data_IF_776433952257
#
_entry.id   IF_776433952257
#
_cell.length_a   1.000
_cell.length_b   1.000
_cell.length_c   1.000
_cell.angle_alpha   90.00
_cell.angle_beta   90.00
_cell.angle_gamma   90.00
#
_symmetry.space_group_name_H-M   'P 1'
#
loop_
_entity.id
_entity.type
_entity.pdbx_description
1 polymer ?
#
# COMPACT_ATOMS: atom_id res chain seq x y z
N UNK A 1 -27.42 -30.96 -12.96
CA UNK A 1 -27.16 -31.86 -13.15
C UNK A 1 -28.40 -33.11 -13.39
N UNK A 2 -29.29 -32.84 -12.07
CA UNK A 2 -30.76 -33.96 -12.77
C UNK A 2 -31.19 -33.65 -14.12
N UNK A 3 -31.49 -32.81 -14.91
CA UNK A 3 -31.82 -32.08 -16.26
C UNK A 3 -31.22 -33.24 -16.92
N UNK A 4 -29.35 -33.05 -16.70
CA UNK A 4 -28.99 -33.86 -17.49
C UNK A 4 -28.85 -35.08 -17.68
N UNK A 5 -28.56 -35.45 -16.52
CA UNK A 5 -29.38 -37.07 -15.92
C UNK A 5 -30.67 -37.62 -17.03
N UNK A 6 -31.86 -36.77 -16.56
CA UNK A 6 -32.69 -37.15 -17.09
C UNK A 6 -32.94 -37.26 -19.20
N UNK A 7 -31.99 -36.18 -18.81
CA UNK A 7 -31.87 -36.35 -20.99
C UNK A 7 -31.05 -37.58 -21.63
N UNK A 8 -30.29 -38.07 -20.96
CA UNK A 8 -29.04 -38.98 -20.87
C UNK A 8 -30.24 -40.39 -20.54
N UNK A 9 -30.87 -40.59 -19.58
CA UNK A 9 -31.88 -41.56 -19.22
C UNK A 9 -32.73 -41.17 -20.53
N UNK A 10 -33.58 -40.58 -20.78
CA UNK A 10 -34.26 -40.77 -22.20
C UNK A 10 -33.53 -40.93 -23.15
N UNK A 11 -32.22 -40.21 -23.43
CA UNK A 11 -31.27 -41.08 -24.92
C UNK A 11 -31.16 -42.49 -24.77
N UNK A 12 -30.68 -42.55 -23.70
CA UNK A 12 -30.46 -44.43 -23.21
C UNK A 12 -31.60 -45.47 -23.25
N UNK A 13 -32.53 -44.85 -22.83
CA UNK A 13 -34.24 -45.26 -22.72
C UNK A 13 -34.40 -45.94 -24.62
N UNK A 14 -34.35 -44.47 -25.19
CA UNK A 14 -34.42 -44.63 -27.02
C UNK A 14 -33.69 -45.88 -28.04
N UNK A 15 -32.45 -45.43 -26.95
CA UNK A 15 -31.43 -45.97 -28.00
C UNK A 15 -31.63 -47.79 -27.63
N UNK A 16 -32.00 -48.02 -26.12
CA UNK A 16 -32.19 -49.95 -26.07
C UNK A 16 -34.20 -49.71 -26.69
N UNK A 17 -34.74 -48.96 -26.80
CA UNK A 17 -36.24 -49.30 -27.20
C UNK A 17 -35.61 -49.40 -29.01
N UNK A 18 -34.76 -49.16 -29.24
CA UNK A 18 -34.73 -49.15 -30.51
C UNK A 18 -33.88 -50.54 -31.42
N UNK A 19 -32.80 -50.64 -30.42
CA UNK A 19 -32.23 -51.87 -29.96
C UNK A 19 -33.38 -53.41 -30.43
N UNK A 20 -34.31 -52.98 -29.20
CA UNK A 20 -35.41 -54.13 -28.55
C UNK A 20 -36.45 -54.24 -29.96
N UNK A 21 -36.74 -53.59 -30.59
CA UNK A 21 -37.99 -53.40 -32.06
C UNK A 21 -37.06 -53.70 -33.13
N UNK A 22 -36.01 -54.02 -33.08
CA UNK A 22 -35.53 -54.53 -34.96
C UNK A 22 -35.82 -53.97 -35.74
N UNK A 23 -35.81 -52.55 -35.66
CA UNK A 23 -36.07 -51.36 -36.49
C UNK A 23 -34.76 -51.16 -37.03
N UNK A 24 -34.75 -51.14 -38.54
CA UNK A 24 -33.38 -50.75 -39.36
C UNK A 24 -32.43 -49.93 -39.01
N UNK A 25 -30.90 -50.14 -38.75
CA UNK A 25 -30.12 -49.96 -37.96
C UNK A 25 -29.60 -48.33 -39.40
N UNK A 26 -30.65 -48.16 -39.87
CA UNK A 26 -30.19 -46.86 -40.76
C UNK A 26 -30.47 -45.42 -40.55
N UNK A 27 -31.13 -45.70 -38.98
CA UNK A 27 -30.67 -44.33 -38.77
C UNK A 27 -29.82 -44.04 -36.98
N UNK A 28 -29.08 -45.23 -37.14
CA UNK A 28 -28.06 -45.17 -36.02
C UNK A 28 -26.82 -44.12 -35.69
N UNK A 29 -26.61 -43.81 -37.60
CA UNK A 29 -25.54 -42.95 -37.45
C UNK A 29 -25.87 -41.52 -37.20
N UNK A 30 -27.35 -41.29 -37.31
CA UNK A 30 -27.82 -40.18 -37.16
C UNK A 30 -27.91 -39.90 -35.21
N UNK A 31 -28.71 -40.92 -34.74
CA UNK A 31 -28.98 -40.86 -33.38
C UNK A 31 -27.12 -41.34 -32.75
N UNK A 32 -25.97 -41.60 -32.99
CA UNK A 32 -24.76 -41.04 -32.55
C UNK A 32 -24.36 -40.17 -32.94
N UNK A 33 -24.11 -38.93 -33.92
CA UNK A 33 -24.39 -37.89 -34.70
C UNK A 33 -24.91 -36.99 -33.36
N UNK A 34 -25.73 -36.94 -32.67
CA UNK A 34 -27.16 -36.42 -31.81
C UNK A 34 -25.90 -36.65 -30.21
N UNK A 35 -26.01 -37.84 -30.17
CA UNK A 35 -25.17 -38.17 -28.50
C UNK A 35 -23.95 -37.23 -28.58
N UNK A 36 -22.90 -37.44 -29.69
CA UNK A 36 -21.60 -36.90 -29.65
C UNK A 36 -21.83 -35.32 -29.87
N UNK A 37 -22.68 -34.65 -30.55
CA UNK A 37 -23.23 -33.31 -30.72
C UNK A 37 -23.60 -32.97 -28.44
N UNK A 38 -24.38 -33.26 -28.20
CA UNK A 38 -24.79 -32.99 -27.41
C UNK A 38 -23.74 -32.86 -26.61
N UNK A 39 -22.74 -34.25 -26.25
CA UNK A 39 -22.13 -34.49 -25.48
C UNK A 39 -20.74 -33.41 -25.36
N UNK A 40 -20.49 -32.96 -26.40
CA UNK A 40 -19.83 -32.09 -27.19
C UNK A 40 -20.02 -30.85 -26.63
N UNK A 41 -21.03 -30.33 -26.96
CA UNK A 41 -21.69 -29.18 -26.19
C UNK A 41 -22.18 -28.99 -24.73
N UNK A 42 -22.22 -29.79 -24.01
CA UNK A 42 -22.52 -29.85 -22.64
C UNK A 42 -20.96 -29.97 -21.72
N UNK A 43 -20.40 -30.84 -22.15
CA UNK A 43 -18.76 -30.99 -21.87
C UNK A 43 -18.14 -28.89 -22.35
N UNK A 44 -18.53 -28.46 -23.82
CA UNK A 44 -17.81 -27.13 -23.51
C UNK A 44 -18.96 -26.08 -22.67
N UNK A 45 -19.83 -26.39 -22.28
CA UNK A 45 -20.93 -25.32 -21.31
C UNK A 45 -20.01 -25.63 -20.08
N UNK A 46 -20.18 -26.57 -19.42
CA UNK A 46 -19.81 -27.74 -18.27
C UNK A 46 -18.45 -26.93 -18.14
N UNK A 47 -16.98 -27.28 -18.83
CA UNK A 47 -15.77 -26.80 -18.75
C UNK A 47 -15.77 -25.55 -18.66
N UNK A 48 -16.24 -24.90 -19.42
CA UNK A 48 -16.54 -23.05 -18.95
C UNK A 48 -16.46 -22.81 -17.71
N UNK A 49 -18.03 -23.42 -17.42
CA UNK A 49 -18.44 -23.14 -15.64
C UNK A 49 -17.29 -23.61 -14.71
N UNK A 50 -16.74 -24.76 -14.76
CA UNK A 50 -15.62 -25.68 -14.19
C UNK A 50 -14.54 -24.44 -14.09
N UNK A 51 -14.29 -24.17 -15.17
CA UNK A 51 -12.90 -23.05 -15.32
C UNK A 51 -13.01 -22.18 -14.60
N UNK A 52 -14.45 -21.70 -14.45
CA UNK A 52 -14.78 -20.34 -13.86
C UNK A 52 -14.50 -20.45 -12.49
N UNK A 53 -14.90 -21.41 -11.87
CA UNK A 53 -14.79 -22.06 -10.77
C UNK A 53 -13.63 -22.46 -10.24
N UNK A 54 -12.63 -23.16 -10.83
CA UNK A 54 -11.39 -23.15 -10.60
C UNK A 54 -11.07 -21.96 -10.43
N UNK A 55 -10.92 -20.72 -11.65
CA UNK A 55 -10.29 -19.42 -11.51
C UNK A 55 -10.55 -18.70 -10.07
N UNK A 56 -11.96 -18.96 -9.99
CA UNK A 56 -12.36 -18.40 -8.76
C UNK A 56 -11.95 -18.68 -7.62
N UNK A 57 -11.66 -20.06 -7.05
CA UNK A 57 -11.04 -20.81 -5.88
C UNK A 57 -9.72 -20.45 -5.93
N UNK A 58 -8.67 -20.46 -7.33
CA UNK A 58 -7.53 -20.17 -7.29
C UNK A 58 -7.16 -18.79 -6.66
N UNK A 59 -8.28 -17.76 -7.14
CA UNK A 59 -7.98 -16.14 -7.06
C UNK A 59 -7.99 -16.42 -5.86
N UNK A 60 -9.42 -16.46 -5.19
CA UNK A 60 -9.84 -16.02 -3.64
C UNK A 60 -8.39 -16.65 -3.09
N UNK A 61 -8.17 -18.07 -3.58
CA UNK A 61 -6.57 -18.96 -2.29
C UNK A 61 -5.65 -17.71 -2.65
N UNK A 62 -5.47 -17.36 -3.55
CA UNK A 62 -4.35 -16.10 -3.46
C UNK A 62 -4.63 -14.96 -2.94
N UNK A 63 -5.71 -14.38 -2.69
CA UNK A 63 -5.57 -13.06 -2.21
C UNK A 63 -5.22 -13.67 -0.77
N UNK A 64 -5.65 -14.90 0.09
CA UNK A 64 -5.15 -15.37 1.21
C UNK A 64 -4.13 -15.53 1.79
N UNK A 65 -3.38 -15.83 0.72
CA UNK A 65 -2.12 -16.34 0.65
C UNK A 65 -0.84 -15.30 0.50
N UNK A 66 -1.35 -14.30 -0.70
CA UNK A 66 -0.39 -13.51 -0.85
C UNK A 66 -0.56 -11.70 -0.59
N UNK A 67 -2.02 -11.81 -0.51
CA UNK A 67 -2.98 -10.36 0.18
C UNK A 67 -2.18 -9.59 1.14
N UNK A 68 -1.90 -8.07 1.46
CA UNK A 68 -1.89 -7.32 2.28
C UNK A 68 -3.41 -7.39 2.75
N UNK A 69 -3.26 -7.12 4.30
CA UNK A 69 -4.79 -6.75 5.08
C UNK A 69 -5.10 -5.27 5.14
N UNK A 70 -6.07 -4.81 5.07
CA UNK A 70 -6.46 -3.16 4.69
C UNK A 70 -7.67 -3.03 5.76
N UNK A 71 -7.97 -1.65 6.09
CA UNK A 71 -9.06 -1.36 6.81
C UNK A 71 -9.89 -1.31 5.66
N UNK A 72 -11.31 -1.60 5.94
CA UNK A 72 -12.63 -1.13 4.79
C UNK A 72 -13.34 -0.69 5.77
N UNK A 73 -14.66 0.34 5.56
CA UNK A 73 -15.54 -0.07 5.97
C UNK A 73 -16.85 0.15 5.15
N UNK A 74 -18.01 0.18 5.77
CA UNK A 74 -19.13 0.18 5.16
C UNK A 74 -20.11 1.56 4.75
N UNK A 75 -19.91 1.43 3.52
CA UNK A 75 -20.28 3.11 3.03
C UNK A 75 -21.79 2.82 2.74
N UNK A 76 -22.14 1.75 2.07
CA UNK A 76 -23.84 1.48 1.45
C UNK A 76 -23.96 0.43 2.15
N UNK A 77 -25.38 0.06 1.98
CA UNK A 77 -25.88 -1.46 2.83
C UNK A 77 -26.87 -1.67 1.15
N UNK A 78 -27.38 -0.69 0.21
CA UNK A 78 -27.95 -1.31 -0.65
C UNK A 78 -27.40 -0.25 -2.07
N UNK A 79 -26.72 -0.93 -3.15
CA UNK A 79 -25.90 -1.87 -2.75
C UNK A 79 -25.26 -2.07 -2.16
N UNK A 80 -24.92 -3.15 -1.50
CA UNK A 80 -23.38 -3.28 -0.15
C UNK A 80 -22.19 -2.68 -0.61
N UNK A 81 -22.03 -1.43 -0.35
CA UNK A 81 -20.38 -0.96 -1.22
C UNK A 81 -19.62 -1.33 0.46
N UNK A 82 -18.23 -1.20 0.29
CA UNK A 82 -16.87 -1.00 1.39
C UNK A 82 -16.08 -0.05 1.13
N UNK A 83 -15.99 1.07 1.03
CA UNK A 83 -14.62 1.85 1.56
C UNK A 83 -13.05 1.06 1.69
N UNK A 84 -12.28 1.03 0.99
CA UNK A 84 -10.87 0.12 1.57
C UNK A 84 -9.81 1.26 1.35
N UNK A 85 -9.14 1.95 2.33
CA UNK A 85 -7.96 2.58 1.88
C UNK A 85 -6.52 1.61 1.98
N UNK A 86 -5.70 1.62 1.02
CA UNK A 86 -4.25 1.14 0.68
C UNK A 86 -3.54 2.16 0.35
N UNK A 87 -2.23 1.67 0.55
CA UNK A 87 -1.41 2.49 -0.34
C UNK A 87 -0.39 1.34 -1.92
N UNK A 88 -0.59 2.15 -2.61
CA UNK A 88 -0.48 1.36 -3.90
C UNK A 88 1.12 1.44 -4.44
N UNK A 89 1.66 1.95 -3.51
CA UNK A 89 3.15 2.73 -3.98
C UNK A 89 4.07 0.76 -4.55
N UNK A 90 4.92 1.10 -5.03
CA UNK A 90 5.87 -0.06 -5.22
C UNK A 90 7.29 1.01 -4.93
N UNK A 91 7.61 1.92 -5.08
CA UNK A 91 8.65 2.55 -5.08
C UNK A 91 8.34 3.54 -3.67
N UNK A 92 9.67 4.71 -3.65
CA UNK A 92 9.59 5.86 -2.89
C UNK A 92 8.42 6.48 -3.10
N UNK A 93 7.61 6.98 -3.61
CA UNK A 93 6.64 8.19 -3.70
C UNK A 93 5.75 7.20 -3.33
N UNK A 94 4.96 8.18 -1.93
CA UNK A 94 3.71 6.93 -1.40
C UNK A 94 2.19 7.69 -2.28
N UNK A 95 1.72 6.68 -2.72
CA UNK A 95 0.29 6.75 -3.28
C UNK A 95 -0.61 5.87 -2.65
N UNK A 96 -1.34 6.80 -1.55
CA UNK A 96 -2.46 6.12 -0.55
C UNK A 96 -3.53 6.70 -1.53
N UNK A 97 -5.00 5.39 -1.15
CA UNK A 97 -6.00 5.54 -2.14
C UNK A 97 -6.78 4.97 -1.23
N UNK A 98 -8.11 5.44 -1.16
CA UNK A 98 -9.68 4.85 -1.62
C UNK A 98 -10.55 3.70 -2.51
N UNK A 99 -10.35 2.85 -2.35
CA UNK A 99 -11.07 2.15 -3.62
C UNK A 99 -12.89 1.65 -2.53
N UNK A 100 -13.81 2.16 -3.42
CA UNK A 100 -15.05 2.28 -3.35
C UNK A 100 -15.49 1.63 -4.10
N UNK A 101 -16.43 0.04 -3.76
CA UNK A 101 -16.68 -1.12 -4.47
C UNK A 101 -17.48 -2.34 -3.78
N UNK A 102 -18.30 -2.55 -4.54
CA UNK A 102 -19.77 -3.85 -4.12
C UNK A 102 -18.56 -4.68 -3.43
N UNK A 103 -19.31 -5.70 -2.41
CA UNK A 103 -18.90 -6.42 -1.61
C UNK A 103 -20.05 -7.58 -1.68
N UNK A 104 -19.87 -9.03 -1.59
CA UNK A 104 -20.83 -9.92 -1.35
C UNK A 104 -21.44 -9.77 -0.15
N UNK A 105 -21.41 -8.52 1.07
CA UNK A 105 -21.71 -8.82 2.00
C UNK A 105 -22.87 -9.72 2.92
N UNK A 106 -23.33 -9.97 1.83
CA UNK A 106 -24.79 -11.01 2.01
C UNK A 106 -24.50 -12.26 2.71
N UNK A 107 -23.01 -12.31 2.26
CA UNK A 107 -22.37 -13.97 2.45
C UNK A 107 -22.05 -13.54 3.92
N UNK A 108 -22.00 -12.69 4.77
CA UNK A 108 -21.54 -12.73 6.05
C UNK A 108 -22.93 -13.12 6.97
N UNK A 109 -22.57 -14.30 7.68
CA UNK A 109 -23.25 -14.74 8.91
C UNK A 109 -24.52 -14.37 9.44
N UNK A 110 -24.28 -13.32 9.67
CA UNK A 110 -24.80 -11.86 10.30
C UNK A 110 -25.89 -10.87 9.79
N UNK A 111 -26.29 -11.37 8.70
CA UNK A 111 -26.81 -10.73 7.36
C UNK A 111 -25.55 -9.34 6.75
N UNK A 112 -26.27 -8.40 6.33
CA UNK A 112 -25.46 -7.35 5.95
C UNK A 112 -25.38 -6.46 7.19
N UNK A 113 -23.95 -5.87 7.11
CA UNK A 113 -23.47 -4.78 8.35
C UNK A 113 -24.03 -3.43 7.47
N UNK A 114 -24.46 -2.51 9.00
CA UNK A 114 -24.80 -1.34 9.11
C UNK A 114 -23.60 -0.33 8.56
N UNK A 115 -24.04 0.76 7.74
CA UNK A 115 -23.35 1.93 7.20
C UNK A 115 -22.04 2.09 8.72
N UNK A 116 -21.05 2.56 8.26
CA UNK A 116 -19.97 2.58 9.41
C UNK A 116 -19.35 1.54 10.20
N UNK A 117 -19.65 0.67 10.03
CA UNK A 117 -19.27 -0.84 10.34
C UNK A 117 -17.60 -0.88 9.55
N UNK A 118 -16.32 -1.44 10.54
CA UNK A 118 -15.22 -1.51 9.59
C UNK A 118 -15.31 -3.07 9.91
N UNK A 119 -14.47 -3.29 8.60
CA UNK A 119 -14.37 -4.49 8.40
C UNK A 119 -12.77 -4.28 7.82
N UNK A 120 -12.04 -5.49 8.47
CA UNK A 120 -10.83 -5.95 8.11
C UNK A 120 -11.07 -6.65 6.56
N UNK A 121 -9.78 -6.03 5.22
CA UNK A 121 -10.21 -7.30 4.21
C UNK A 121 -8.86 -7.66 3.70
N UNK A 122 -8.49 -7.87 2.74
CA UNK A 122 -7.46 -8.56 2.25
C UNK A 122 -7.84 -8.43 0.59
N UNK A 123 -6.50 -8.09 0.00
CA UNK A 123 -5.91 -7.47 -1.23
C UNK A 123 -4.89 -8.01 -2.10
N UNK A 124 -5.69 -8.39 -3.38
CA UNK A 124 -4.58 -8.18 -4.10
C UNK A 124 -4.49 -6.86 -4.74
N UNK A 125 -3.05 -7.22 -5.55
CA UNK A 125 -2.64 -5.47 -6.42
C UNK A 125 -2.89 -5.72 -7.49
N UNK A 126 -2.83 -5.08 -8.65
CA UNK A 126 -2.87 -5.22 -9.99
C UNK A 126 -2.05 -4.03 -10.54
N UNK A 127 -1.40 -4.31 -11.88
CA UNK A 127 -0.77 -3.64 -12.87
C UNK A 127 0.85 -3.73 -12.63
N UNK A 128 1.39 -3.05 -13.35
CA UNK A 128 2.87 -2.80 -13.64
C UNK A 128 3.65 -1.68 -12.15
N UNK A 129 4.24 -2.66 -11.46
CA UNK A 129 5.27 -1.94 -10.57
C UNK A 129 6.35 -1.01 -10.77
N UNK A 130 6.69 -1.31 -12.23
CA UNK A 130 7.71 -0.49 -12.66
C UNK A 130 7.08 1.18 -12.82
N UNK A 131 5.72 1.46 -12.56
CA UNK A 131 5.35 3.15 -12.62
C UNK A 131 5.52 3.83 -11.27
N UNK A 132 6.65 2.84 -10.08
CA UNK A 132 6.77 3.45 -8.94
C UNK A 132 5.11 3.19 -7.96
N UNK A 133 4.03 3.02 -8.87
CA UNK A 133 2.83 2.26 -7.62
C UNK A 133 2.38 1.51 -8.77
N UNK A 134 1.28 0.53 -8.06
CA UNK A 134 0.42 -0.56 -8.76
C UNK A 134 -1.00 0.24 -9.47
N UNK A 135 -1.79 0.16 -10.31
CA UNK A 135 -2.50 0.84 -11.46
C UNK A 135 -4.29 0.82 -10.44
N UNK A 136 -4.15 -0.51 -9.69
CA UNK A 136 -5.33 -0.79 -8.87
C UNK A 136 -5.45 -2.09 -7.75
N UNK A 137 -6.40 -2.02 -7.01
CA UNK A 137 -6.05 -3.18 -5.83
C UNK A 137 -7.76 -3.90 -6.08
N UNK A 138 -7.63 -5.34 -5.45
CA UNK A 138 -8.74 -5.94 -4.82
C UNK A 138 -9.20 -6.50 -4.09
N UNK A 139 -9.57 -5.69 -2.69
CA UNK A 139 -9.95 -6.00 -1.20
C UNK A 139 -11.14 -6.84 -1.59
N UNK A 140 -10.88 -8.03 -0.97
CA UNK A 140 -12.36 -8.92 -0.48
C UNK A 140 -12.57 -8.48 1.45
N UNK A 141 -13.54 -8.59 1.58
CA UNK A 141 -13.66 -8.60 3.36
C UNK A 141 -14.06 -9.49 3.73
N UNK A 142 -13.08 -9.84 4.81
CA UNK A 142 -12.49 -11.11 5.41
C UNK A 142 -14.26 -12.28 6.05
N UNK A 143 -14.91 -11.51 6.55
CA UNK A 143 -16.16 -12.04 6.38
C UNK A 143 -17.13 -12.76 5.71
N UNK A 144 -16.61 -12.51 4.48
CA UNK A 144 -17.11 -12.96 3.24
C UNK A 144 -16.77 -14.22 3.25
N UNK A 145 -15.71 -14.71 3.98
CA UNK A 145 -15.09 -15.86 3.82
C UNK A 145 -14.90 -17.22 4.62
N UNK A 146 -14.74 -16.53 6.02
CA UNK A 146 -14.51 -17.19 6.71
C UNK A 146 -15.74 -16.80 8.16
N UNK A 147 -16.14 -17.62 8.44
CA UNK A 147 -17.01 -17.24 9.79
C UNK A 147 -16.77 -17.53 11.70
N UNK A 148 -15.20 -18.10 11.16
CA UNK A 148 -14.42 -18.46 12.80
C UNK A 148 -14.63 -16.70 13.32
N UNK A 149 -14.82 -16.13 14.54
CA UNK A 149 -14.71 -15.12 15.02
C UNK A 149 -12.90 -14.97 15.82
N UNK A 150 -12.62 -16.19 16.07
CA UNK A 150 -10.95 -15.37 16.14
C UNK A 150 -9.80 -15.66 15.26
N UNK A 151 -10.44 -15.85 13.66
CA UNK A 151 -9.71 -15.48 12.51
C UNK A 151 -9.95 -13.81 12.25
N UNK A 152 -11.20 -13.91 12.45
CA UNK A 152 -12.02 -12.58 12.11
C UNK A 152 -10.94 -11.28 13.31
N UNK A 153 -10.93 -11.44 14.67
CA UNK A 153 -10.58 -10.75 15.37
C UNK A 153 -9.27 -11.15 15.14
N UNK A 154 -8.10 -12.05 14.71
CA UNK A 154 -6.96 -11.88 14.50
C UNK A 154 -5.94 -11.00 13.46
N UNK A 155 -7.32 -11.07 12.37
CA UNK A 155 -6.85 -10.17 11.02
C UNK A 155 -7.37 -8.88 11.37
N UNK A 156 -8.40 -8.57 12.14
CA UNK A 156 -8.92 -7.04 12.13
C UNK A 156 -7.42 -6.33 13.26
N UNK A 157 -7.08 -7.35 14.55
CA UNK A 157 -6.20 -6.51 15.19
C UNK A 157 -4.81 -6.62 14.76
N UNK A 158 -4.54 -7.05 13.58
CA UNK A 158 -2.65 -6.93 12.90
C UNK A 158 -3.08 -5.38 11.78
N UNK A 159 -4.17 -4.95 11.94
CA UNK A 159 -4.12 -3.72 11.02
C UNK A 159 -3.83 -2.52 12.49
N UNK A 160 -2.82 -1.91 12.30
CA UNK A 160 -2.40 -0.50 12.98
C UNK A 160 -3.66 0.22 13.25
N UNK A 161 -3.64 0.85 14.66
CA UNK A 161 -4.63 1.70 14.96
C UNK A 161 -4.52 3.32 13.62
N UNK A 162 -3.12 3.69 13.56
CA UNK A 162 -3.36 4.74 12.44
C UNK A 162 -3.79 4.61 11.29
N UNK A 163 -3.68 3.21 10.86
CA UNK A 163 -4.29 2.62 8.89
C UNK A 163 -5.82 3.05 9.59
N UNK A 164 -6.18 2.73 10.56
CA UNK A 164 -7.80 3.30 11.30
C UNK A 164 -7.99 4.27 11.02
N UNK A 165 -7.37 5.32 11.71
CA UNK A 165 -7.10 6.38 11.55
C UNK A 165 -7.44 7.65 9.78
N UNK A 166 -6.31 7.09 9.02
CA UNK A 166 -5.98 7.18 7.71
C UNK A 166 -7.70 6.90 7.13
N UNK A 167 -8.03 5.81 7.13
CA UNK A 167 -9.17 5.79 6.08
C UNK A 167 -10.38 6.35 6.75
N UNK A 168 -10.31 6.94 8.28
CA UNK A 168 -11.82 8.11 8.29
C UNK A 168 -11.50 9.50 7.77
N UNK A 169 -9.96 10.31 8.04
CA UNK A 169 -9.03 10.99 7.50
C UNK A 169 -9.09 11.20 6.01
N UNK A 170 -9.47 9.74 5.40
CA UNK A 170 -9.91 10.17 3.86
C UNK A 170 -11.00 10.03 3.33
N UNK A 171 -11.83 9.45 4.18
CA UNK A 171 -12.78 9.23 3.88
C UNK A 171 -13.63 10.70 3.91
N UNK A 172 -13.43 11.08 5.01
CA UNK A 172 -13.68 12.40 4.96
C UNK A 172 -13.92 13.49 3.98
N UNK A 173 -12.07 13.40 3.54
CA UNK A 173 -11.96 14.06 2.27
C UNK A 173 -12.45 13.55 1.01
N UNK A 174 -12.49 12.30 0.95
CA UNK A 174 -13.21 12.72 -0.65
C UNK A 174 -14.34 12.96 -0.44
N UNK A 175 -15.11 12.63 0.89
CA UNK A 175 -17.06 13.31 0.26
C UNK A 175 -17.89 12.37 -0.68
N UNK A 176 -17.38 10.67 -1.18
CA UNK A 176 -17.74 10.34 -2.16
C UNK A 176 -18.31 9.04 -1.30
N UNK A 177 -19.24 8.72 -2.01
CA UNK A 177 -20.17 7.07 -1.84
C UNK A 177 -20.01 6.20 -3.19
N UNK A 178 -19.83 6.69 -4.14
CA UNK A 178 -19.58 6.06 -6.00
C UNK A 178 -18.67 5.17 -5.68
N UNK A 179 -18.86 4.21 -6.45
CA UNK A 179 -17.58 3.30 -6.66
C UNK A 179 -16.60 3.53 -7.42
N UNK A 180 -15.72 3.43 -7.38
CA UNK A 180 -14.07 4.17 -7.67
C UNK A 180 -13.04 4.00 -7.40
N UNK A 181 -12.01 4.67 -7.57
CA UNK A 181 -10.52 4.60 -6.60
C UNK A 181 -10.34 5.93 -6.73
N UNK A 182 -10.05 6.24 -5.18
CA UNK A 182 -9.82 7.68 -5.19
C UNK A 182 -8.67 8.11 -3.97
N UNK A 183 -7.79 9.13 -4.77
CA UNK A 183 -6.50 9.37 -4.74
C UNK A 183 -6.46 9.88 -2.91
N UNK A 184 -5.96 9.85 -2.33
CA UNK A 184 -5.75 10.26 -1.00
C UNK A 184 -4.63 11.26 -0.49
N UNK A 185 -4.50 12.59 -0.19
CA UNK A 185 -3.19 13.21 -0.28
C UNK A 185 -2.80 12.82 0.90
N UNK A 186 -2.10 11.54 1.42
CA UNK A 186 -0.75 12.13 2.75
C UNK A 186 0.34 11.82 1.93
N UNK A 187 1.06 12.87 3.36
CA UNK A 187 2.02 13.25 3.08
C UNK A 187 3.34 12.83 3.88
N UNK A 188 4.23 11.87 3.78
CA UNK A 188 5.08 11.39 4.97
C UNK A 188 6.20 12.50 5.19
N UNK A 189 6.16 12.76 6.79
CA UNK A 189 6.61 14.08 7.32
C UNK A 189 8.47 13.69 7.33
N UNK A 190 9.03 14.65 7.03
CA UNK A 190 10.19 14.95 6.45
C UNK A 190 11.20 14.58 8.28
N UNK A 191 10.73 15.13 9.37
CA UNK A 191 10.73 15.05 11.04
C UNK A 191 10.78 14.00 11.58
N UNK A 192 9.21 13.66 11.64
CA UNK A 192 8.82 12.34 12.59
C UNK A 192 8.51 11.27 11.95
N UNK A 193 8.69 11.22 10.41
CA UNK A 193 8.48 10.10 9.39
C UNK A 193 6.77 9.84 9.47
N UNK A 194 6.08 10.30 10.01
CA UNK A 194 5.00 9.90 10.24
C UNK A 194 4.01 10.67 9.04
N UNK A 195 3.02 9.88 8.36
CA UNK A 195 2.34 9.90 7.54
C UNK A 195 1.02 10.72 8.13
N UNK A 196 0.94 12.17 7.49
CA UNK A 196 0.20 13.08 7.77
C UNK A 196 -0.82 13.38 6.36
N UNK A 197 -2.06 13.84 6.65
CA UNK A 197 -2.67 14.19 6.14
C UNK A 197 -2.45 15.74 5.22
N UNK A 198 -2.51 15.83 4.33
CA UNK A 198 -2.33 16.90 3.27
C UNK A 198 -2.79 18.36 3.81
N UNK A 199 -4.13 18.61 4.25
CA UNK A 199 -4.69 19.47 4.88
C UNK A 199 -3.92 19.97 6.35
N UNK A 200 -3.59 18.92 7.36
CA UNK A 200 -3.25 19.10 8.87
C UNK A 200 -1.28 18.77 8.14
N UNK A 201 -0.92 19.21 7.19
CA UNK A 201 0.46 18.89 6.95
C UNK A 201 1.15 20.27 7.56
N UNK A 202 0.45 21.64 6.78
CA UNK A 202 1.30 22.99 7.61
C UNK A 202 1.01 23.40 9.22
N UNK A 203 0.14 22.91 9.94
CA UNK A 203 -0.25 22.66 11.27
C UNK A 203 1.36 21.88 12.29
N UNK A 204 0.99 20.38 11.22
CA UNK A 204 2.15 19.35 11.90
C UNK A 204 3.73 19.72 11.97
N UNK A 205 3.33 20.70 10.56
CA UNK A 205 5.16 20.95 10.34
C UNK A 205 5.85 22.22 11.42
N UNK A 206 5.09 23.32 11.70
CA UNK A 206 4.84 23.99 12.42
C UNK A 206 5.17 23.82 14.32
N UNK A 207 4.88 22.16 14.23
CA UNK A 207 5.22 22.34 15.70
C UNK A 207 6.37 21.53 15.63
N UNK A 208 7.05 21.03 14.54
CA UNK A 208 9.09 20.34 14.44
C UNK A 208 9.73 21.74 14.47
N UNK A 209 9.08 22.79 13.63
CA UNK A 209 10.04 24.26 13.44
C UNK A 209 9.05 25.52 13.77
N UNK A 210 8.85 24.92 15.97
CA UNK A 210 8.56 25.61 16.26
C UNK A 210 10.44 26.22 17.36
N UNK A 211 10.30 27.58 17.40
CA UNK A 211 11.66 27.90 18.15
C UNK A 211 11.68 27.67 19.16
N UNK A 212 13.06 26.88 20.12
CA UNK A 212 13.00 26.91 21.35
C UNK A 212 13.81 28.44 21.74
N UNK A 213 13.70 28.30 23.27
CA UNK A 213 14.27 29.77 23.93
C UNK A 213 15.59 30.12 23.57
N UNK A 214 16.49 29.12 23.10
CA UNK A 214 17.74 29.12 22.30
C UNK A 214 17.51 29.87 20.85
N UNK A 215 16.53 29.70 20.17
CA UNK A 215 16.41 29.75 18.87
C UNK A 215 16.19 28.38 17.83
N UNK A 216 16.85 27.34 18.51
CA UNK A 216 16.48 26.06 17.77
C UNK A 216 15.11 26.03 17.20
N UNK A 217 15.29 25.24 16.20
CA UNK A 217 13.91 24.77 15.98
C UNK A 217 13.91 23.05 16.85
N UNK A 218 12.88 22.85 17.02
CA UNK A 218 12.27 21.80 18.10
C UNK A 218 12.96 20.38 17.52
N UNK A 219 12.51 20.16 16.01
CA UNK A 219 12.73 19.25 15.43
C UNK A 219 14.08 19.63 14.16
N UNK A 220 14.53 18.39 13.02
CA UNK A 220 14.89 18.39 11.90
C UNK A 220 14.55 17.63 11.41
N UNK A 221 14.71 17.82 9.78
CA UNK A 221 14.46 15.98 8.65
C UNK A 221 15.64 15.78 9.04
N UNK A 222 15.05 14.35 9.41
CA UNK A 222 16.31 13.03 9.22
C UNK A 222 16.04 12.38 8.25
N UNK A 223 16.49 11.53 8.08
CA UNK A 223 16.41 10.44 7.44
C UNK A 223 15.42 9.15 8.38
N UNK A 224 14.79 8.68 8.10
CA UNK A 224 13.95 7.18 9.15
C UNK A 224 14.92 6.52 9.76
N UNK A 225 14.53 6.48 10.92
CA UNK A 225 16.02 5.73 12.27
C UNK A 225 16.50 4.32 11.07
N UNK A 226 15.63 3.74 10.89
CA UNK A 226 15.92 2.39 10.06
C UNK A 226 16.96 2.46 8.68
N UNK A 227 16.59 3.60 8.01
CA UNK A 227 17.51 3.41 7.17
C UNK A 227 18.91 4.61 7.82
N UNK A 228 18.75 5.15 8.64
CA UNK A 228 20.37 5.90 9.12
C UNK A 228 21.64 5.29 8.67
N UNK A 229 22.42 5.79 8.65
CA UNK A 229 23.73 5.45 8.68
C UNK A 229 24.09 4.37 9.93
N UNK A 230 24.76 3.41 9.50
CA UNK A 230 24.35 2.32 10.92
C UNK A 230 26.11 2.11 11.41
N UNK A 231 27.43 2.81 10.46
CA UNK A 231 28.47 2.38 10.89
C UNK A 231 29.12 3.36 11.93
N UNK A 232 30.28 3.40 12.24
CA UNK A 232 31.07 4.05 13.14
C UNK A 232 30.88 5.58 12.88
N UNK A 233 31.17 6.73 14.07
CA UNK A 233 31.48 7.87 13.69
C UNK A 233 32.60 8.26 13.88
N UNK A 234 33.61 7.91 14.24
CA UNK A 234 34.89 7.94 14.91
C UNK A 234 35.67 8.60 13.55
N UNK A 235 35.57 8.64 12.53
CA UNK A 235 35.97 9.23 11.84
C UNK A 235 35.14 10.49 10.85
N UNK A 236 34.33 11.05 11.48
CA UNK A 236 32.89 11.75 11.05
C UNK A 236 33.06 12.98 12.11
N UNK A 237 33.45 14.16 11.04
CA UNK A 237 33.77 15.48 12.22
C UNK A 237 32.08 15.56 13.12
N UNK A 238 31.93 16.10 14.29
CA UNK A 238 31.04 16.40 14.85
C UNK A 238 30.58 17.71 15.73
N UNK A 239 31.36 18.10 15.82
CA UNK A 239 31.57 19.48 16.38
C UNK A 239 32.12 20.38 15.42
N UNK A 240 31.62 21.89 15.19
CA UNK A 240 31.45 22.84 14.39
C UNK A 240 31.87 24.09 15.00
N UNK A 241 32.94 25.12 14.95
CA UNK A 241 32.88 25.86 15.27
C UNK A 241 32.53 27.25 14.57
N UNK A 242 32.04 28.41 15.17
CA UNK A 242 31.79 29.80 14.73
C UNK A 242 32.74 30.80 14.95
N UNK A 243 33.49 31.43 13.95
CA UNK A 243 34.78 32.18 14.41
C UNK A 243 34.22 33.75 14.83
N UNK A 244 33.08 34.03 14.52
CA UNK A 244 32.56 35.23 14.90
C UNK A 244 32.31 35.31 16.41
N UNK A 245 31.38 34.04 17.10
CA UNK A 245 31.14 34.10 18.33
C UNK A 245 31.76 33.19 19.01
N UNK A 246 32.81 32.52 18.63
CA UNK A 246 33.82 32.39 19.18
C UNK A 246 33.34 30.28 20.15
N UNK A 247 31.89 30.70 19.47
CA UNK A 247 31.20 29.04 20.08
C UNK A 247 30.98 27.90 19.15
N UNK A 248 31.83 27.13 20.31
CA UNK A 248 31.40 25.41 19.42
C UNK A 248 29.93 25.00 19.68
N UNK A 249 29.21 24.70 18.80
CA UNK A 249 28.19 23.47 18.72
C UNK A 249 28.12 22.21 17.96
N UNK A 250 27.75 21.50 18.93
CA UNK A 250 28.00 19.56 18.61
C UNK A 250 26.39 19.75 17.95
N UNK A 251 26.63 19.01 16.45
CA UNK A 251 25.33 18.51 15.55
C UNK A 251 25.10 16.82 16.58
N UNK A 252 23.57 17.37 16.61
CA UNK A 252 23.29 16.06 16.64
C UNK A 252 23.54 14.53 15.71
N UNK A 253 24.14 13.04 16.56
CA UNK A 253 24.15 12.19 16.33
C UNK A 253 23.27 11.75 15.10
N UNK A 254 21.93 11.83 15.31
CA UNK A 254 20.17 11.81 14.18
C UNK A 254 21.05 12.68 13.31
N UNK A 255 21.12 13.70 13.42
CA UNK A 255 21.18 14.19 11.88
C UNK A 255 22.82 14.11 11.25
N UNK A 256 23.50 13.32 11.95
CA UNK A 256 24.83 13.20 11.09
C UNK A 256 24.58 11.54 10.14
N UNK A 257 24.11 10.76 11.17
CA UNK A 257 23.71 9.87 10.48
C UNK A 257 22.76 10.11 9.75
N UNK A 258 22.18 10.78 9.46
CA UNK A 258 20.89 11.38 8.00
C UNK A 258 22.11 11.89 7.14
N UNK A 259 22.90 12.95 7.02
CA UNK A 259 23.30 13.23 6.30
C UNK A 259 24.86 12.16 5.22
N UNK A 260 25.30 11.59 6.45
CA UNK A 260 25.99 10.23 5.73
C UNK A 260 25.29 9.62 4.72
N UNK A 261 23.86 9.20 4.75
CA UNK A 261 22.60 8.55 3.65
C UNK A 261 22.69 9.76 2.82
N UNK A 262 21.99 10.52 2.94
CA UNK A 262 21.35 11.79 2.02
C UNK A 262 21.80 13.06 2.35
N UNK A 263 23.11 13.49 1.63
CA UNK A 263 23.73 14.95 2.27
C UNK A 263 22.89 16.20 1.72
N UNK A 264 22.06 15.96 0.62
CA UNK A 264 21.05 16.42 0.20
C UNK A 264 19.84 17.05 1.17
N UNK A 265 19.45 16.72 2.66
CA UNK A 265 18.75 17.01 3.32
C UNK A 265 18.48 18.46 3.87
N UNK A 266 19.48 19.08 3.97
CA UNK A 266 19.66 19.86 4.63
C UNK A 266 20.17 21.01 3.53
N UNK A 267 19.60 22.70 4.39
CA UNK A 267 20.46 23.76 3.29
C UNK A 267 21.61 24.09 3.74
N UNK A 268 21.68 25.54 3.50
CA UNK A 268 23.00 26.08 3.40
C UNK A 268 22.88 26.77 4.93
N UNK A 269 22.21 26.55 5.74
CA UNK A 269 22.59 27.19 7.02
C UNK A 269 22.05 26.21 8.54
N UNK A 270 22.95 26.23 9.41
CA UNK A 270 23.20 25.55 10.26
C UNK A 270 22.87 26.42 11.79
N UNK A 271 22.41 25.69 12.67
CA UNK A 271 22.34 26.58 13.94
C UNK A 271 23.62 26.69 14.72
N UNK A 272 23.87 28.00 14.91
CA UNK A 272 24.74 28.22 16.17
C UNK A 272 24.41 28.27 17.75
N UNK A 273 24.83 27.77 18.59
CA UNK A 273 24.26 27.60 19.67
C UNK A 273 25.58 29.26 20.65
N UNK A 274 26.20 29.58 19.78
CA UNK A 274 26.59 31.26 20.22
C UNK A 274 25.92 32.19 19.91
N UNK A 275 25.38 32.23 18.41
CA UNK A 275 24.55 33.44 17.65
C UNK A 275 23.13 33.13 18.24
N UNK A 276 22.86 31.97 18.43
CA UNK A 276 20.96 31.63 19.08
C UNK A 276 20.44 31.62 17.44
N UNK A 277 20.84 31.79 16.83
CA UNK A 277 20.48 31.51 15.41
C UNK A 277 21.23 30.71 14.00
N UNK A 278 20.15 30.91 13.29
CA UNK A 278 20.66 29.97 12.06
C UNK A 278 21.60 30.59 10.88
N UNK A 279 22.72 30.52 11.29
CA UNK A 279 24.08 30.76 10.00
C UNK A 279 24.37 30.17 8.83
N UNK A 280 25.23 30.87 7.93
CA UNK A 280 25.52 29.92 6.66
C UNK A 280 26.84 29.13 6.73
N UNK A 281 26.88 27.82 6.43
CA UNK A 281 27.93 26.90 6.53
C UNK A 281 28.96 27.32 6.21
N UNK A 282 29.13 28.27 5.13
CA UNK A 282 30.20 28.79 5.10
C UNK A 282 31.16 29.88 5.90
N UNK A 283 30.63 30.26 7.30
CA UNK A 283 30.76 30.46 8.17
C UNK A 283 32.04 29.75 9.59
N UNK A 284 30.92 28.56 9.10
CA UNK A 284 31.44 27.54 10.59
C UNK A 284 33.03 26.19 9.72
N UNK A 285 33.38 26.14 11.06
CA UNK A 285 34.49 24.98 10.82
C UNK A 285 34.39 23.83 11.75
N UNK A 286 34.56 22.98 10.84
CA UNK A 286 35.14 21.85 12.02
C UNK A 286 35.99 21.72 12.68
N UNK A 287 35.64 21.55 13.82
CA UNK A 287 36.57 21.57 14.76
C UNK A 287 37.27 20.58 15.26
N UNK A 288 37.40 19.29 14.32
CA UNK A 288 38.20 18.18 14.55
C UNK A 288 38.89 18.33 12.77
N UNK A 289 38.65 18.79 11.84
CA UNK A 289 39.81 18.65 11.16
C UNK A 289 39.80 20.30 10.47
N UNK A 290 39.35 21.17 10.89
CA UNK A 290 39.52 22.30 10.53
C UNK A 290 38.80 23.25 8.79
N UNK A 291 38.03 22.44 8.51
CA UNK A 291 37.64 22.00 7.21
C UNK A 291 36.39 23.22 7.41
N UNK A 292 36.19 23.87 6.19
CA UNK A 292 34.41 25.06 6.37
C UNK A 292 33.74 23.69 5.89
N UNK A 293 32.79 23.88 7.00
CA UNK A 293 30.89 23.05 6.91
C UNK A 293 30.86 23.04 5.17
N UNK A 294 30.55 24.12 4.44
CA UNK A 294 30.11 24.01 3.56
C UNK A 294 30.79 23.35 2.49
N UNK A 295 31.81 23.37 2.65
CA UNK A 295 33.07 22.59 1.44
C UNK A 295 32.72 21.01 1.93
N UNK A 296 32.85 20.81 3.57
CA UNK A 296 32.70 19.27 3.86
C UNK A 296 30.74 18.90 3.30
N UNK A 297 30.05 19.78 3.72
CA UNK A 297 28.94 18.82 2.26
C UNK A 297 29.29 18.56 1.21
N UNK A 298 29.40 19.39 0.25
CA UNK A 298 29.86 19.92 -0.98
C UNK A 298 30.62 18.43 -0.86
N UNK A 299 31.86 18.29 -0.96
CA UNK A 299 32.28 16.90 -1.03
C UNK A 299 31.42 15.89 -0.87
N UNK A 300 30.91 15.77 0.50
CA UNK A 300 30.10 14.45 0.24
C UNK A 300 28.44 14.53 -0.51
N UNK A 301 28.39 15.88 -1.09
CA UNK A 301 27.64 15.58 -1.83
C UNK A 301 27.94 14.81 -3.51
N UNK A 302 29.30 15.54 -3.93
CA UNK A 302 29.65 14.57 -5.17
C UNK A 302 30.63 13.44 -4.92
N UNK A 303 30.26 12.67 -3.51
CA UNK A 303 30.75 11.33 -3.61
C UNK A 303 29.86 10.67 -3.69
N UNK A 304 28.44 11.50 -2.92
CA UNK A 304 26.95 10.63 -3.47
C UNK A 304 26.79 10.92 -4.91
N UNK A 305 26.87 11.53 -5.55
CA UNK A 305 26.03 11.77 -7.17
C UNK A 305 27.92 10.71 -7.86
N UNK A 306 28.86 10.57 -7.31
CA UNK A 306 29.47 9.55 -8.54
C UNK A 306 29.20 8.12 -7.65
N UNK A 307 28.62 8.05 -6.46
CA UNK A 307 28.76 6.26 -5.95
C UNK A 307 27.21 5.80 -6.90
N UNK A 308 25.75 6.79 -7.04
CA UNK A 308 24.86 6.90 -7.40
C UNK A 308 24.48 7.42 -8.40
N UNK A 309 25.12 7.77 -9.35
CA UNK A 309 24.86 8.59 -11.16
C UNK A 309 24.34 9.52 -11.22
N UNK A 310 23.46 10.05 -9.85
CA UNK A 310 21.98 11.25 -9.70
C UNK A 310 22.04 11.64 -8.60
N UNK A 311 21.38 12.71 -8.19
CA UNK A 311 21.33 13.70 -7.20
C UNK A 311 19.69 13.14 -6.46
N UNK A 312 19.93 12.50 -5.15
CA UNK A 312 18.83 12.03 -4.63
C UNK A 312 17.13 13.22 -4.83
N UNK A 313 15.92 12.53 -4.72
CA UNK A 313 15.02 13.11 -5.28
C UNK A 313 14.91 13.71 -4.12
N UNK A 314 14.53 15.03 -4.10
CA UNK A 314 14.47 15.94 -2.91
C UNK A 314 13.14 15.44 -1.70
N UNK A 315 13.60 15.65 -1.03
CA UNK A 315 12.21 14.93 0.22
C UNK A 315 11.09 16.06 -0.61
N UNK A 316 9.95 15.46 -0.24
CA UNK A 316 8.83 16.25 -0.71
C UNK A 316 8.43 17.05 1.45
N UNK A 317 9.18 18.44 0.78
CA UNK A 317 9.11 19.40 2.55
C UNK A 317 7.81 20.07 2.54
#
# INVERSE_FOLDING_TARGET
MALALLINLIFISAAIGLVQTGKSLENLPLALLGIIIFDAFFWLGISQQLNQLKWLLNHVREHFIYGCVNPGVVVASNPPLVAVLTNLSTGRQQHYVIKILPQPLRWIKNGIPSVGTKLATVALYQGSGQKGSWDDFHPIAINCVTDDPTDIERVFQSIPAWEWKHLEMGFDYIQETKPGLYNVPFVHCGFCHEIVFFSHYASHRAEHTKRLQDGQMTDHITVPPEQRYQGTLDAVPQTYFHPHCEVATQMPETMIRSYLVNPFLYGEYTFCCGCHDYVLQHELYWCETGQCLMDYFQELKDEYVQANGDVPPRPLV
#
